data_IF_505188956989
#
_entry.id   IF_505188956989
#
_cell.length_a   1.000
_cell.length_b   1.000
_cell.length_c   1.000
_cell.angle_alpha   90.00
_cell.angle_beta   90.00
_cell.angle_gamma   90.00
#
_symmetry.space_group_name_H-M   'P 1'
#
loop_
_entity.id
_entity.type
_entity.pdbx_description
1 polymer ?
#
# COMPACT_ATOMS: atom_id res chain seq x y z
N UNK A 1 -11.18 17.89 0.72
CA UNK A 1 -11.27 17.36 1.26
C UNK A 1 -11.19 16.03 0.33
N UNK A 2 -10.11 15.09 0.48
CA UNK A 2 -9.72 14.33 -0.26
C UNK A 2 -10.37 12.99 0.51
N UNK A 3 -11.26 12.21 -0.43
CA UNK A 3 -11.98 10.79 0.17
C UNK A 3 -11.21 9.52 0.50
N UNK A 4 -9.92 9.44 0.44
CA UNK A 4 -8.59 8.52 0.76
C UNK A 4 -8.25 8.31 2.17
N UNK A 5 -8.56 9.19 3.08
CA UNK A 5 -7.86 9.00 4.65
C UNK A 5 -9.00 7.97 5.43
N UNK A 6 -10.26 8.25 4.83
CA UNK A 6 -10.83 7.33 6.07
C UNK A 6 -10.80 5.92 6.47
N UNK A 7 -10.65 4.66 5.15
CA UNK A 7 -9.86 3.45 5.48
C UNK A 7 -8.56 3.30 6.33
N UNK A 8 -7.87 4.05 5.81
CA UNK A 8 -6.69 4.24 6.67
C UNK A 8 -6.61 4.53 8.57
N UNK A 9 -7.86 5.45 8.61
CA UNK A 9 -7.82 6.00 9.51
C UNK A 9 -8.55 4.84 10.75
N UNK A 10 -9.82 4.36 9.89
CA UNK A 10 -10.56 3.59 10.54
C UNK A 10 -9.79 2.17 11.10
N UNK A 11 -8.84 2.10 10.31
CA UNK A 11 -7.58 1.07 10.53
C UNK A 11 -6.88 0.98 11.81
N UNK A 12 -6.30 2.00 12.05
CA UNK A 12 -5.20 2.89 12.66
C UNK A 12 -6.18 2.88 14.33
N UNK A 13 -7.35 3.24 14.20
CA UNK A 13 -8.37 3.43 14.89
C UNK A 13 -8.70 1.90 16.02
N UNK A 14 -8.72 0.92 14.88
CA UNK A 14 -9.10 -0.60 15.37
C UNK A 14 -8.22 -1.14 15.90
N UNK A 15 -6.72 -1.16 16.17
CA UNK A 15 -5.98 -1.80 16.40
C UNK A 15 -5.06 -1.17 17.86
N UNK A 16 -5.92 -1.37 19.15
CA UNK A 16 -5.61 -1.03 20.08
C UNK A 16 -4.79 -1.96 20.43
N UNK A 17 -3.31 -2.38 21.28
CA UNK A 17 -1.91 -3.33 21.08
C UNK A 17 -2.71 -4.40 21.90
N UNK A 18 -2.16 -5.43 21.35
CA UNK A 18 -2.06 -6.78 21.33
C UNK A 18 -0.75 -7.27 20.81
N UNK A 19 0.10 -8.07 22.05
CA UNK A 19 1.55 -7.86 21.68
C UNK A 19 2.30 -9.44 20.77
N UNK A 20 1.48 -10.53 20.46
CA UNK A 20 2.05 -11.92 19.67
C UNK A 20 1.85 -12.04 18.07
N UNK A 21 1.03 -11.13 17.88
CA UNK A 21 1.00 -11.48 16.00
C UNK A 21 1.71 -10.89 15.06
N UNK A 22 2.47 -9.61 15.59
CA UNK A 22 2.62 -8.20 14.84
C UNK A 22 4.03 -8.32 14.42
N UNK A 23 5.22 -9.71 13.46
CA UNK A 23 6.46 -9.78 13.56
C UNK A 23 6.16 -9.97 11.90
N UNK A 24 5.44 -11.35 11.90
CA UNK A 24 4.91 -11.63 10.08
C UNK A 24 4.17 -10.82 9.68
N UNK A 25 3.16 -10.05 9.99
CA UNK A 25 2.25 -9.06 9.27
C UNK A 25 2.94 -7.77 8.73
N UNK A 26 3.90 -7.37 10.04
CA UNK A 26 4.49 -5.87 9.49
C UNK A 26 5.65 -6.08 8.41
N UNK A 27 6.13 -7.13 8.05
CA UNK A 27 6.77 -7.05 6.95
C UNK A 27 6.35 -6.68 5.41
N UNK A 28 4.69 -7.51 5.36
CA UNK A 28 3.83 -7.81 4.29
C UNK A 28 3.15 -6.08 4.50
N UNK A 29 3.05 -5.42 5.50
CA UNK A 29 2.22 -4.53 5.47
C UNK A 29 2.76 -2.85 5.20
N UNK A 30 4.48 -3.33 5.69
CA UNK A 30 5.39 -2.51 5.39
C UNK A 30 5.59 -2.67 3.69
N UNK A 31 5.98 -3.56 2.86
CA UNK A 31 6.10 -3.95 1.72
C UNK A 31 5.03 -3.05 1.08
N UNK A 32 3.55 -3.64 1.27
CA UNK A 32 2.26 -3.34 0.99
C UNK A 32 2.39 -1.11 1.18
N UNK A 33 2.90 -0.77 2.07
CA UNK A 33 2.42 0.65 2.23
C UNK A 33 3.51 0.92 1.48
N UNK A 34 4.86 0.93 1.09
CA UNK A 34 5.88 1.38 0.64
C UNK A 34 5.74 0.97 -1.14
N UNK A 35 5.18 0.18 -1.50
CA UNK A 35 4.37 -0.32 -2.95
C UNK A 35 2.82 0.60 -2.96
N UNK A 36 2.86 1.05 -2.39
CA UNK A 36 1.70 1.91 -2.29
C UNK A 36 1.91 3.25 -2.34
N UNK A 37 2.68 4.06 -1.99
CA UNK A 37 3.47 5.40 -1.78
C UNK A 37 4.36 5.28 -3.65
N UNK A 38 5.21 4.13 -3.86
CA UNK A 38 5.77 4.37 -4.99
C UNK A 38 5.04 3.86 -6.48
N UNK A 39 4.05 3.53 -6.04
CA UNK A 39 2.55 3.22 -6.89
C UNK A 39 1.77 5.16 -7.24
N UNK A 40 1.80 5.93 -6.37
CA UNK A 40 0.74 6.72 -6.69
C UNK A 40 2.15 8.09 -6.80
N UNK A 41 3.20 7.85 -6.88
CA UNK A 41 4.59 8.49 -7.40
C UNK A 41 4.04 8.70 -9.30
N UNK A 42 2.42 8.41 -9.54
CA UNK A 42 2.55 8.40 -11.15
C UNK A 42 2.70 10.02 -11.29
N UNK A 43 2.92 10.34 -12.74
CA UNK A 43 3.49 11.50 -13.27
C UNK A 43 2.37 12.53 -13.05
N UNK A 44 2.64 13.39 -11.96
CA UNK A 44 1.76 14.70 -11.66
C UNK A 44 2.53 16.30 -12.54
N UNK A 45 1.44 16.70 -13.27
CA UNK A 45 1.54 18.19 -13.56
C UNK A 45 2.26 18.83 -12.09
N UNK A 46 3.26 19.15 -12.24
CA UNK A 46 3.65 20.00 -10.91
C UNK A 46 3.46 21.61 -10.78
N UNK A 47 3.55 21.92 -11.79
CA UNK A 47 3.22 23.54 -12.43
C UNK A 47 2.97 23.88 -13.55
N UNK A 48 1.57 24.82 -13.80
CA UNK A 48 1.98 25.49 -15.13
C UNK A 48 2.12 27.26 -14.45
N UNK A 49 3.45 27.46 -15.43
CA UNK A 49 3.71 29.25 -14.88
C UNK A 49 3.55 29.75 -16.42
N UNK A 50 2.99 30.82 -15.85
CA UNK A 50 3.09 32.19 -16.79
C UNK A 50 4.50 32.62 -16.70
N UNK A 51 5.63 32.73 -18.04
CA UNK A 51 6.80 33.78 -17.53
C UNK A 51 6.38 35.24 -17.79
N UNK A 52 6.70 35.94 -16.43
CA UNK A 52 7.52 37.36 -16.56
C UNK A 52 8.56 37.79 -17.17
N UNK A 53 9.01 39.02 -18.54
CA UNK A 53 9.82 39.29 -18.94
C UNK A 53 10.96 39.37 -17.73
N UNK A 54 11.75 38.27 -17.66
CA UNK A 54 13.18 38.64 -17.39
C UNK A 54 13.43 36.96 -16.09
N UNK A 55 12.59 36.07 -15.90
CA UNK A 55 12.46 35.32 -15.42
C UNK A 55 13.34 33.96 -16.12
N UNK A 56 13.82 33.02 -15.40
CA UNK A 56 14.89 31.88 -16.06
C UNK A 56 14.47 30.69 -15.24
N UNK A 57 13.80 29.65 -16.23
CA UNK A 57 13.43 27.99 -15.91
C UNK A 57 14.35 27.20 -16.04
N UNK A 58 14.96 26.49 -15.43
CA UNK A 58 15.51 25.05 -15.83
C UNK A 58 14.97 24.05 -15.92
N UNK A 59 14.65 23.41 -17.23
CA UNK A 59 13.50 22.34 -17.33
C UNK A 59 14.35 21.09 -17.06
N UNK A 60 14.25 20.39 -16.27
CA UNK A 60 15.12 18.91 -16.61
C UNK A 60 14.37 18.15 -16.83
N UNK A 61 13.97 17.73 -18.46
CA UNK A 61 13.04 16.85 -18.93
C UNK A 61 13.78 15.48 -18.78
N UNK A 62 12.52 14.66 -18.99
CA UNK A 62 13.50 12.87 -18.66
C UNK A 62 13.62 12.75 -20.34
N UNK A 63 14.64 11.85 -21.02
CA UNK A 63 14.54 11.30 -22.06
C UNK A 63 13.55 10.52 -22.89
N UNK A 64 12.92 10.64 -23.87
CA UNK A 64 12.14 9.36 -24.35
C UNK A 64 12.16 8.29 -23.91
N UNK A 65 11.27 8.02 -23.53
CA UNK A 65 11.29 6.05 -23.09
C UNK A 65 11.41 5.00 -24.58
N UNK A 66 12.45 4.13 -24.08
CA UNK A 66 12.36 2.78 -24.57
C UNK A 66 11.39 1.80 -24.89
N UNK A 67 11.58 1.36 -26.27
CA UNK A 67 10.43 -0.05 -26.13
C UNK A 67 10.36 -0.92 -24.83
N UNK A 68 11.69 -0.80 -24.20
CA UNK A 68 11.51 -1.86 -23.05
C UNK A 68 10.81 -0.92 -21.91
N UNK A 69 11.09 0.11 -21.54
CA UNK A 69 10.57 0.77 -20.25
C UNK A 69 9.31 0.85 -20.89
N UNK A 70 8.82 1.57 -22.11
CA UNK A 70 7.10 1.33 -22.59
C UNK A 70 6.68 -0.33 -21.98
N UNK A 71 7.19 -1.20 -22.52
CA UNK A 71 6.30 -2.79 -21.77
C UNK A 71 6.59 -2.61 -20.70
N UNK A 72 7.75 -2.69 -19.87
CA UNK A 72 7.89 -3.02 -18.60
C UNK A 72 6.48 -1.74 -17.70
N UNK A 73 6.62 -0.42 -18.20
CA UNK A 73 5.33 0.00 -17.92
C UNK A 73 4.16 -0.27 -18.24
N UNK A 74 3.62 -0.53 -19.03
CA UNK A 74 2.22 -1.36 -19.22
C UNK A 74 2.30 -2.52 -18.11
N UNK A 75 2.95 -3.05 -17.96
CA UNK A 75 3.24 -4.29 -17.10
C UNK A 75 2.71 -4.07 -15.79
N UNK A 76 3.72 -2.83 -15.08
CA UNK A 76 3.87 -2.24 -14.00
C UNK A 76 1.81 -1.82 -13.76
N UNK A 77 1.19 -1.40 -14.92
CA UNK A 77 -0.10 -0.66 -14.52
C UNK A 77 -0.89 -1.80 -14.61
N UNK A 78 -0.39 -2.88 -15.39
CA UNK A 78 -1.84 -3.97 -15.33
C UNK A 78 -1.96 -4.61 -13.98
N UNK A 79 -0.40 -5.09 -13.44
CA UNK A 79 -0.24 -5.18 -12.14
C UNK A 79 -1.15 -4.75 -11.24
N UNK A 80 -0.57 -3.47 -10.98
CA UNK A 80 -1.09 -2.22 -10.61
C UNK A 80 -2.71 -2.45 -10.19
N UNK A 81 -3.56 -2.22 -11.43
CA UNK A 81 -5.18 -2.64 -11.55
C UNK A 81 -5.14 -4.18 -11.09
N UNK A 82 -4.65 -5.13 -11.34
CA UNK A 82 -4.48 -6.48 -10.43
C UNK A 82 -4.81 -6.47 -9.05
N UNK A 83 -3.30 -6.04 -8.45
CA UNK A 83 -2.90 -5.62 -7.16
C UNK A 83 -4.07 -5.06 -6.21
N UNK A 84 -4.55 -4.04 -6.58
CA UNK A 84 -5.99 -2.68 -6.57
C UNK A 84 -7.36 -4.02 -6.24
N UNK A 85 -7.62 -4.57 -7.16
CA UNK A 85 -8.61 -5.30 -7.21
C UNK A 85 -8.51 -6.20 -5.99
N UNK A 86 -7.65 -7.10 -5.76
CA UNK A 86 -7.63 -8.07 -5.24
C UNK A 86 -7.17 -7.75 -3.61
N UNK A 87 -6.77 -6.57 -3.39
CA UNK A 87 -6.58 -5.72 -1.91
C UNK A 87 -7.72 -5.83 -1.34
N UNK A 88 -9.04 -5.23 -2.88
CA UNK A 88 -10.35 -5.04 -1.75
C UNK A 88 -10.88 -5.88 -0.94
N UNK A 89 -11.45 -4.99 -0.13
CA UNK A 89 -11.84 -5.80 1.62
C UNK A 89 -12.87 -7.00 0.68
N UNK A 90 -12.88 -8.32 1.24
CA UNK A 90 -13.70 -9.21 0.77
C UNK A 90 -15.41 -9.26 2.16
N UNK A 91 -16.34 -9.62 2.05
CA UNK A 91 -17.72 -9.79 2.21
C UNK A 91 -16.67 -10.57 3.41
N UNK A 92 -16.33 -11.97 3.33
CA UNK A 92 -15.85 -12.79 4.38
C UNK A 92 -14.93 -11.80 5.65
N UNK A 93 -14.40 -10.90 5.14
CA UNK A 93 -12.98 -10.26 6.02
C UNK A 93 -13.78 -8.96 7.28
N UNK A 94 -15.09 -8.21 6.07
CA UNK A 94 -15.58 -7.50 6.47
C UNK A 94 -16.51 -8.14 8.12
N UNK A 95 -17.43 -9.31 7.81
CA UNK A 95 -17.50 -9.87 7.97
C UNK A 95 -16.87 -10.41 9.94
N UNK A 96 -15.57 -10.55 9.48
CA UNK A 96 -14.83 -11.09 10.83
C UNK A 96 -14.61 -9.88 11.40
N UNK A 97 -14.02 -8.84 10.17
CA UNK A 97 -14.16 -7.34 11.48
C UNK A 97 -15.61 -6.89 12.20
N UNK A 98 -16.35 -6.97 11.36
CA UNK A 98 -17.77 -6.67 12.02
C UNK A 98 -17.83 -7.40 13.43
N UNK A 99 -17.30 -9.24 13.49
CA UNK A 99 -17.67 -9.96 14.64
C UNK A 99 -17.18 -9.53 15.39
N UNK A 100 -15.62 -9.53 15.18
CA UNK A 100 -14.01 -8.65 16.18
C UNK A 100 -14.89 -7.65 16.99
N UNK A 101 -15.08 -6.38 15.74
CA UNK A 101 -15.68 -5.52 16.83
C UNK A 101 -16.95 -5.33 17.78
N UNK A 102 -17.60 -6.12 17.39
CA UNK A 102 -19.18 -6.52 18.48
C UNK A 102 -19.05 -7.00 19.77
N UNK A 103 -17.73 -8.33 19.47
CA UNK A 103 -16.86 -9.02 20.62
C UNK A 103 -16.09 -7.65 21.68
N UNK A 104 -15.51 -7.49 21.09
CA UNK A 104 -14.58 -6.19 21.51
C UNK A 104 -15.60 -5.11 22.48
N UNK A 105 -16.44 -5.02 22.24
CA UNK A 105 -17.69 -3.39 22.65
C UNK A 105 -18.31 -4.46 23.69
N UNK A 106 -18.37 -5.65 23.82
CA UNK A 106 -19.29 -6.66 24.88
C UNK A 106 -18.22 -6.93 25.78
N UNK A 107 -16.46 -6.90 25.18
CA UNK A 107 -15.78 -7.29 26.49
C UNK A 107 -16.20 -5.96 27.35
N UNK A 108 -15.51 -4.62 26.78
CA UNK A 108 -15.30 -3.48 27.40
C UNK A 108 -16.59 -3.20 27.93
N UNK A 109 -18.06 -3.24 27.79
CA UNK A 109 -18.65 -3.37 29.05
C UNK A 109 -18.73 -4.19 30.36
N UNK A 110 -17.83 -5.30 29.80
CA UNK A 110 -17.70 -5.92 31.36
C UNK A 110 -17.27 -5.90 31.81
N UNK A 111 -17.40 -5.96 33.58
CA UNK A 111 -16.67 -5.37 34.30
C UNK A 111 -15.34 -6.55 35.05
N UNK A 112 -13.84 -5.95 34.53
CA UNK A 112 -12.94 -6.89 34.67
C UNK A 112 -12.39 -7.75 35.70
N UNK A 113 -12.37 -8.84 35.51
CA UNK A 113 -12.22 -9.85 36.86
C UNK A 113 -13.33 -10.77 37.05
N UNK A 114 -14.76 -10.60 35.96
CA UNK A 114 -15.68 -10.74 36.29
C UNK A 114 -15.92 -12.00 35.44
N UNK A 115 -16.57 -13.35 35.94
CA UNK A 115 -16.76 -14.40 35.04
C UNK A 115 -17.53 -14.35 33.77
N UNK A 116 -18.37 -13.53 33.54
CA UNK A 116 -19.07 -12.39 32.56
C UNK A 116 -17.83 -12.27 31.19
N UNK A 117 -16.67 -11.50 32.15
CA UNK A 117 -15.52 -10.92 31.43
C UNK A 117 -14.71 -11.88 30.77
N UNK A 118 -14.32 -13.14 31.64
CA UNK A 118 -13.45 -13.81 31.18
C UNK A 118 -14.14 -14.52 30.09
N UNK A 119 -15.62 -14.57 30.31
CA UNK A 119 -16.28 -15.58 28.57
C UNK A 119 -15.93 -14.55 27.58
N UNK A 120 -16.02 -13.38 27.68
CA UNK A 120 -16.27 -12.77 26.90
C UNK A 120 -14.58 -12.01 26.26
N UNK A 121 -13.62 -12.32 26.80
CA UNK A 121 -12.29 -12.13 26.78
C UNK A 121 -12.26 -13.41 25.64
N UNK A 122 -12.19 -14.86 25.77
CA UNK A 122 -12.13 -15.67 25.74
C UNK A 122 -12.84 -15.64 24.05
N UNK A 123 -14.36 -15.43 23.94
CA UNK A 123 -14.83 -14.81 22.55
C UNK A 123 -14.07 -14.21 21.93
N UNK A 124 -13.64 -12.96 22.53
CA UNK A 124 -12.59 -11.63 21.81
C UNK A 124 -11.78 -11.97 21.18
N UNK A 125 -10.79 -13.50 21.77
CA UNK A 125 -9.66 -13.37 21.43
C UNK A 125 -9.59 -14.69 20.10
N UNK A 126 -10.39 -15.55 20.21
CA UNK A 126 -11.05 -16.00 19.45
C UNK A 126 -11.10 -15.43 18.00
N UNK A 127 -12.50 -14.47 18.30
CA UNK A 127 -12.91 -13.38 17.18
C UNK A 127 -11.27 -12.79 16.66
N UNK A 128 -10.49 -12.68 17.56
CA UNK A 128 -8.99 -11.70 17.13
C UNK A 128 -8.38 -12.94 16.31
N UNK A 129 -8.10 -13.77 16.72
CA UNK A 129 -7.97 -15.19 15.70
C UNK A 129 -8.44 -15.64 14.53
N UNK A 130 -9.70 -15.47 14.15
CA UNK A 130 -10.45 -15.60 13.19
C UNK A 130 -10.17 -14.58 12.28
N UNK A 131 -10.07 -13.30 12.70
CA UNK A 131 -9.63 -12.27 11.84
C UNK A 131 -8.54 -11.84 11.28
N UNK A 132 -7.89 -12.14 12.15
CA UNK A 132 -5.88 -12.45 11.52
C UNK A 132 -6.11 -13.52 10.33
N UNK A 133 -6.42 -14.72 10.58
CA UNK A 133 -6.43 -15.37 9.77
C UNK A 133 -7.31 -15.00 8.29
N UNK A 134 -8.60 -14.33 8.44
CA UNK A 134 -9.02 -13.83 7.15
C UNK A 134 -8.31 -12.84 6.48
N UNK A 135 -7.56 -12.74 7.26
CA UNK A 135 -6.88 -11.05 6.57
C UNK A 135 -5.39 -11.41 5.99
N UNK A 136 -4.69 -12.71 6.29
CA UNK A 136 -3.57 -13.33 5.85
C UNK A 136 -3.78 -13.13 4.05
N UNK A 137 -2.81 -12.76 3.36
CA UNK A 137 -2.88 -12.69 2.27
C UNK A 137 -3.30 -13.71 1.44
N UNK A 138 -3.97 -13.65 0.25
CA UNK A 138 -3.64 -14.77 -0.79
C UNK A 138 -2.28 -15.31 -1.43
N UNK A 139 -2.26 -16.47 -1.55
CA UNK A 139 -0.56 -16.73 -2.58
C UNK A 139 -0.64 -16.23 -4.39
N UNK A 140 -2.07 -15.65 -4.10
CA UNK A 140 -2.23 -15.01 -5.69
C UNK A 140 -1.97 -13.80 -5.61
N UNK A 141 -2.11 -12.81 -4.16
CA UNK A 141 -1.42 -11.16 -3.75
C UNK A 141 -0.34 -11.09 -3.40
N UNK A 142 0.25 -12.58 -2.59
CA UNK A 142 1.72 -12.67 -2.42
C UNK A 142 2.42 -12.47 -4.04
N UNK A 143 2.01 -13.44 -4.62
CA UNK A 143 2.62 -13.23 -6.51
C UNK A 143 2.64 -12.14 -6.83
N UNK A 144 1.42 -11.56 -6.78
CA UNK A 144 0.99 -10.42 -7.92
C UNK A 144 2.07 -9.32 -7.54
N UNK A 145 2.07 -9.15 -5.73
CA UNK A 145 3.13 -8.12 -5.19
C UNK A 145 4.47 -8.24 -5.45
N UNK A 146 4.59 -9.66 -5.45
CA UNK A 146 5.99 -10.14 -5.79
C UNK A 146 6.68 -9.47 -6.97
N UNK A 147 5.77 -9.66 -8.14
CA UNK A 147 5.82 -9.52 -9.41
C UNK A 147 5.76 -8.30 -9.66
N UNK A 148 5.15 -7.51 -8.88
CA UNK A 148 5.29 -5.83 -9.16
C UNK A 148 6.38 -5.15 -8.47
N UNK A 149 6.90 -5.52 -7.41
CA UNK A 149 7.85 -5.20 -7.15
C UNK A 149 9.34 -5.64 -8.27
N UNK A 150 9.12 -6.44 -8.67
CA UNK A 150 10.52 -6.85 -9.94
C UNK A 150 10.37 -6.12 -10.99
N UNK A 151 9.28 -5.67 -11.11
CA UNK A 151 9.24 -5.23 -12.50
C UNK A 151 9.35 -3.35 -12.23
N UNK A 152 8.83 -3.21 -11.49
CA UNK A 152 9.43 -1.80 -10.51
C UNK A 152 10.44 -1.42 -10.74
N UNK A 153 11.18 -2.44 -10.04
CA UNK A 153 12.74 -2.28 -9.65
C UNK A 153 13.61 -2.22 -11.42
N UNK A 154 13.29 -3.42 -11.85
CA UNK A 154 14.02 -3.26 -13.06
C UNK A 154 13.79 -2.08 -13.92
N UNK A 155 12.29 -1.39 -13.97
CA UNK A 155 12.03 0.05 -14.37
C UNK A 155 12.81 0.71 -14.30
N UNK A 156 12.88 1.12 -12.88
CA UNK A 156 13.30 2.05 -11.76
C UNK A 156 15.04 2.06 -12.43
N UNK A 157 15.42 0.81 -12.69
CA UNK A 157 17.50 0.81 -13.02
C UNK A 157 17.30 1.13 -14.43
N UNK A 158 16.15 0.63 -15.15
CA UNK A 158 16.50 1.14 -16.73
C UNK A 158 16.25 2.52 -17.09
N UNK A 159 15.37 3.07 -16.49
CA UNK A 159 14.79 4.92 -16.25
C UNK A 159 16.73 5.86 -15.93
N UNK A 160 16.96 4.94 -14.98
CA UNK A 160 18.49 5.44 -14.32
C UNK A 160 19.51 5.87 -15.15
N UNK A 161 19.58 4.50 -15.76
CA UNK A 161 20.79 4.23 -17.02
C UNK A 161 20.50 4.78 -17.79
N UNK A 162 19.34 5.56 -18.49
CA UNK A 162 18.87 6.24 -19.38
C UNK A 162 19.15 7.60 -19.39
N UNK A 163 19.00 7.78 -18.00
CA UNK A 163 19.44 9.53 -17.41
C UNK A 163 20.61 9.73 -17.26
N UNK A 164 21.42 8.78 -16.91
CA UNK A 164 22.96 8.51 -16.86
C UNK A 164 23.38 8.78 -18.33
N UNK A 165 23.20 8.32 -18.78
CA UNK A 165 23.48 8.37 -20.49
C UNK A 165 23.42 9.45 -21.07
N UNK A 166 21.94 10.08 -20.86
CA UNK A 166 21.83 11.53 -21.66
C UNK A 166 22.75 12.22 -20.87
N UNK A 167 22.97 12.47 -20.13
CA UNK A 167 23.89 13.60 -18.76
C UNK A 167 25.20 13.53 -19.55
N UNK A 168 25.36 12.18 -20.00
CA UNK A 168 26.90 11.89 -20.21
C UNK A 168 27.09 12.80 -22.42
N UNK A 169 25.97 12.08 -22.78
CA UNK A 169 26.15 13.07 -23.73
C UNK A 169 25.47 14.27 -24.29
N UNK A 170 24.71 14.63 -23.10
CA UNK A 170 24.45 16.47 -22.97
C UNK A 170 25.86 17.04 -22.52
N UNK A 171 26.91 16.89 -22.21
CA UNK A 171 28.14 17.25 -21.16
C UNK A 171 29.18 17.39 -22.52
N UNK A 172 28.78 16.96 -23.67
CA UNK A 172 29.83 17.73 -24.53
C UNK A 172 29.79 18.04 -25.60
N UNK A 173 29.13 19.15 -25.03
CA UNK A 173 28.78 20.65 -26.22
C UNK A 173 28.61 22.06 -25.45
#
# INVERSE_FOLDING_TARGET
>A
MNGSDIGTWLLGRLFGGGPVGGLAARGVTYLGQELRESINRSDQRVATVRLQPGESYTVTAYPKPTRKIRKLSKRQEQLVGEYRSQTKATRSQLRAARRLKRAQRRLDRARPGSKRYLKRERIETQRGLDFDRAMRPSRKQVRTATELDRVSRELQRLRQAQLRQARRSGSTR
#
